data_IF_386720628395
#
_entry.id   IF_386720628395
#
_cell.length_a   1.000
_cell.length_b   1.000
_cell.length_c   1.000
_cell.angle_alpha   90.00
_cell.angle_beta   90.00
_cell.angle_gamma   90.00
#
_symmetry.space_group_name_H-M   'P 1'
#
loop_
_entity.id
_entity.type
_entity.pdbx_description
1 polymer ?
#
# COMPACT_ATOMS: atom_id res chain seq x y z
N UNK A 1 -17.99 18.22 9.47
CA UNK A 1 -17.90 16.69 9.44
C UNK A 1 -16.17 16.03 9.85
N UNK A 2 -16.20 15.57 10.82
CA UNK A 2 -15.02 14.91 11.24
C UNK A 2 -15.02 13.71 10.73
N UNK A 3 -14.11 13.33 9.98
CA UNK A 3 -13.64 11.98 9.10
C UNK A 3 -12.39 11.18 10.25
N UNK A 4 -12.85 10.25 10.66
CA UNK A 4 -11.82 9.55 11.76
C UNK A 4 -11.15 8.46 10.15
N UNK A 5 -9.91 8.29 10.11
CA UNK A 5 -8.97 7.06 9.30
C UNK A 5 -8.57 6.23 10.12
N UNK A 6 -9.08 4.82 10.26
CA UNK A 6 -8.90 3.75 10.79
C UNK A 6 -7.68 3.29 10.24
N UNK A 7 -6.73 2.96 10.63
CA UNK A 7 -5.28 2.07 10.18
C UNK A 7 -5.65 0.76 10.18
N UNK A 8 -5.23 0.78 8.60
CA UNK A 8 -5.32 -1.19 8.20
C UNK A 8 -4.05 -1.57 8.56
N UNK A 9 -3.04 -1.10 9.00
CA UNK A 9 -1.36 -1.86 9.34
C UNK A 9 -0.38 -0.43 9.73
N UNK A 10 0.73 -1.10 9.63
CA UNK A 10 1.95 -0.37 9.89
C UNK A 10 2.97 -0.96 9.13
N UNK A 11 3.82 -0.12 8.59
CA UNK A 11 5.21 0.14 7.61
C UNK A 11 6.08 -0.12 9.02
N UNK A 12 6.88 -0.89 8.60
CA UNK A 12 8.01 -1.44 9.58
C UNK A 12 9.43 -1.29 8.68
N UNK A 13 10.60 -0.76 8.65
CA UNK A 13 12.13 -1.12 8.33
C UNK A 13 12.35 -2.41 8.76
N UNK A 14 13.12 -3.34 7.79
CA UNK A 14 13.37 -4.57 7.90
C UNK A 14 14.60 -4.62 6.91
N UNK A 15 16.01 -4.15 7.35
CA UNK A 15 17.40 -4.17 6.92
C UNK A 15 17.37 -3.18 5.62
N UNK A 16 17.30 -3.96 4.95
CA UNK A 16 17.63 -3.07 3.14
C UNK A 16 15.81 -3.07 2.46
N UNK A 17 15.02 -3.58 3.18
CA UNK A 17 13.53 -3.56 3.05
C UNK A 17 12.74 -2.63 3.81
N UNK A 18 11.37 -2.86 3.30
CA UNK A 18 10.03 -2.25 4.63
C UNK A 18 9.38 -3.30 4.19
N UNK A 19 8.42 -3.83 5.63
CA UNK A 19 7.52 -4.48 5.65
C UNK A 19 6.29 -3.70 6.37
N UNK A 20 5.31 -4.33 5.28
CA UNK A 20 4.10 -3.31 5.73
C UNK A 20 3.22 -5.02 6.48
N UNK A 21 2.77 -4.78 7.62
CA UNK A 21 2.15 -5.79 8.60
C UNK A 21 0.35 -5.28 8.20
N UNK A 22 -0.35 -5.78 7.69
CA UNK A 22 -1.73 -5.75 7.66
C UNK A 22 -2.77 -6.29 8.84
N UNK A 23 -3.53 -5.77 9.28
CA UNK A 23 -4.26 -6.44 10.53
C UNK A 23 -4.92 -7.21 10.04
N UNK A 24 -5.05 -8.17 10.80
CA UNK A 24 -6.16 -9.48 10.54
C UNK A 24 -7.33 -9.00 10.15
N UNK A 25 -8.24 -8.44 10.58
CA UNK A 25 -9.34 -7.97 10.76
C UNK A 25 -9.49 -7.07 9.33
N UNK A 26 -8.15 -6.89 8.84
CA UNK A 26 -8.13 -6.51 6.72
C UNK A 26 -7.12 -6.88 6.20
N UNK A 27 -7.25 -8.60 6.27
CA UNK A 27 -7.19 -9.08 5.47
C UNK A 27 -7.06 -9.55 3.60
N UNK A 28 -9.07 -9.29 4.05
CA UNK A 28 -9.54 -9.10 2.99
C UNK A 28 -9.02 -7.99 1.42
N UNK A 29 -8.28 -6.21 2.30
CA UNK A 29 -7.87 -5.63 1.68
C UNK A 29 -6.62 -5.96 0.48
N UNK A 30 -5.85 -7.16 1.50
CA UNK A 30 -4.55 -7.74 0.71
C UNK A 30 -5.01 -9.11 -0.47
N UNK A 31 -6.33 -9.69 -0.30
CA UNK A 31 -7.20 -10.44 -0.72
C UNK A 31 -7.26 -9.95 -2.15
N UNK A 32 -8.28 -8.99 -1.58
CA UNK A 32 -8.91 -8.10 -2.97
C UNK A 32 -8.03 -7.17 -3.91
N UNK A 33 -6.39 -7.28 -3.20
CA UNK A 33 -5.99 -6.07 -3.96
C UNK A 33 -5.34 -7.14 -5.11
N UNK A 34 -4.79 -8.51 -4.37
CA UNK A 34 -3.95 -9.41 -4.96
C UNK A 34 -4.87 -10.57 -6.37
N UNK A 35 -6.40 -10.30 -6.03
CA UNK A 35 -7.57 -10.99 -7.28
C UNK A 35 -7.58 -10.22 -8.17
N UNK A 36 -6.81 -8.88 -8.41
CA UNK A 36 -6.87 -8.02 -9.53
C UNK A 36 -5.59 -8.16 -10.58
N UNK A 37 -4.45 -8.62 -9.77
CA UNK A 37 -3.39 -9.05 -11.04
C UNK A 37 -3.16 -10.25 -12.06
N UNK A 38 -4.18 -10.75 -11.89
CA UNK A 38 -4.12 -11.74 -12.72
C UNK A 38 -3.46 -13.08 -12.97
N UNK A 39 -2.06 -12.47 -11.92
CA UNK A 39 -0.95 -13.59 -11.88
C UNK A 39 -0.70 -14.30 -10.48
N UNK A 40 -0.28 -15.66 -10.95
CA UNK A 40 0.00 -16.52 -9.25
C UNK A 40 1.10 -15.72 -8.79
N UNK A 41 1.96 -15.12 -9.32
CA UNK A 41 3.34 -14.45 -8.83
C UNK A 41 2.75 -12.90 -8.30
N UNK A 42 2.77 -12.15 -7.50
CA UNK A 42 2.70 -10.41 -6.68
C UNK A 42 3.95 -9.84 -6.60
N UNK A 43 4.99 -10.92 -6.83
CA UNK A 43 6.43 -9.95 -6.62
C UNK A 43 6.24 -9.25 -7.88
N UNK A 44 7.36 -7.98 -8.09
CA UNK A 44 7.39 -7.25 -8.96
C UNK A 44 6.70 -6.10 -9.27
N UNK A 45 5.42 -6.26 -8.68
CA UNK A 45 4.22 -4.96 -9.19
C UNK A 45 4.57 -3.69 -8.01
N UNK A 46 4.28 -2.75 -8.88
CA UNK A 46 4.35 -1.75 -7.91
C UNK A 46 3.34 -1.17 -6.75
N UNK A 47 3.05 -1.17 -6.00
CA UNK A 47 2.68 -0.79 -4.81
C UNK A 47 2.13 0.63 -4.13
N UNK A 48 0.72 1.40 -4.41
CA UNK A 48 1.15 2.65 -3.79
C UNK A 48 0.67 2.47 -2.06
N UNK A 49 1.22 2.83 -1.12
CA UNK A 49 0.67 2.67 0.29
C UNK A 49 0.33 4.42 0.45
N UNK A 50 -0.73 4.44 0.97
CA UNK A 50 -1.24 5.37 1.89
C UNK A 50 -1.07 5.20 3.36
N UNK A 51 -0.53 6.07 4.06
CA UNK A 51 0.46 5.87 5.11
C UNK A 51 0.07 7.48 5.74
N UNK A 52 0.22 7.89 7.04
CA UNK A 52 0.38 9.08 7.65
C UNK A 52 1.48 9.54 7.82
N UNK A 53 1.75 10.47 6.90
CA UNK A 53 2.65 10.84 7.17
C UNK A 53 3.28 11.84 8.34
N UNK A 54 4.98 12.34 8.76
CA UNK A 54 5.36 13.16 9.93
C UNK A 54 4.58 14.42 9.80
N UNK A 55 4.50 14.75 11.05
CA UNK A 55 3.96 16.08 11.12
C UNK A 55 4.37 17.29 10.81
N UNK A 56 5.75 17.12 10.32
CA UNK A 56 6.53 18.10 10.37
C UNK A 56 6.33 18.75 8.55
N UNK A 57 5.72 17.89 7.84
CA UNK A 57 5.77 18.08 5.83
C UNK A 57 4.21 19.34 6.09
N UNK A 58 3.47 18.86 7.21
CA UNK A 58 1.95 19.99 6.86
C UNK A 58 0.92 18.93 6.76
N UNK A 59 1.27 17.86 5.74
CA UNK A 59 0.49 17.22 5.32
C UNK A 59 0.43 15.83 6.50
N UNK A 60 -0.94 15.26 6.81
CA UNK A 60 -1.21 14.13 7.27
C UNK A 60 -1.19 13.06 6.88
N UNK A 61 -1.04 12.61 5.46
CA UNK A 61 -1.04 11.99 4.66
C UNK A 61 0.26 12.07 3.59
N UNK A 62 0.45 11.12 3.77
CA UNK A 62 1.58 10.70 2.07
C UNK A 62 1.09 9.43 1.69
N UNK A 63 1.97 9.44 0.46
CA UNK A 63 1.54 8.49 -0.39
C UNK A 63 2.65 7.85 -1.14
N UNK A 64 2.93 6.52 -0.79
CA UNK A 64 4.59 5.73 -1.29
C UNK A 64 4.47 5.02 -2.02
N UNK A 65 5.21 5.16 -3.22
CA UNK A 65 5.45 4.02 -4.52
C UNK A 65 6.43 3.21 -4.23
N UNK A 66 6.48 1.92 -3.82
CA UNK A 66 7.08 0.71 -3.71
C UNK A 66 7.07 -0.41 -4.51
N UNK A 67 8.12 -1.16 -4.43
CA UNK A 67 7.80 -2.56 -5.28
C UNK A 67 7.64 -3.28 -4.61
N UNK A 68 6.95 -4.32 -4.61
CA UNK A 68 5.96 -5.39 -3.68
C UNK A 68 7.00 -6.55 -4.32
N UNK A 69 8.01 -7.09 -3.28
CA UNK A 69 8.76 -8.60 -3.54
C UNK A 69 8.47 -9.51 -2.65
N UNK A 70 7.45 -9.62 -1.71
CA UNK A 70 6.89 -11.07 -1.07
C UNK A 70 5.89 -10.87 -0.58
N UNK A 71 5.19 -11.87 -0.86
CA UNK A 71 4.19 -11.56 0.57
C UNK A 71 4.51 -13.25 1.41
N UNK A 72 3.82 -12.62 2.77
CA UNK A 72 3.84 -14.10 3.58
C UNK A 72 2.47 -13.88 4.52
N UNK A 73 1.38 -14.11 4.17
CA UNK A 73 0.45 -14.34 5.03
C UNK A 73 -0.49 -12.29 4.78
N UNK A 74 -0.23 -12.05 6.09
CA UNK A 74 -0.72 -10.40 6.31
C UNK A 74 0.40 -9.69 6.42
N UNK A 75 1.55 -10.29 5.95
CA UNK A 75 2.89 -9.50 5.98
C UNK A 75 3.31 -8.86 4.32
N UNK A 76 3.39 -7.99 3.84
CA UNK A 76 3.89 -7.52 2.46
C UNK A 76 5.58 -7.04 2.78
N UNK A 77 6.53 -7.65 2.28
CA UNK A 77 7.87 -7.52 1.59
C UNK A 77 7.87 -6.64 0.54
N UNK A 78 8.17 -5.15 0.85
CA UNK A 78 8.36 -4.02 -0.08
C UNK A 78 9.52 -3.56 -0.25
N UNK A 79 9.98 -2.91 -1.31
CA UNK A 79 11.33 -2.37 -1.70
C UNK A 79 11.40 -0.84 -0.04
N UNK A 80 12.43 -0.78 -0.05
CA UNK A 80 12.69 -0.10 0.88
C UNK A 80 12.03 1.32 1.10
N UNK A 81 11.10 2.18 2.36
CA UNK A 81 10.72 2.97 2.43
C UNK A 81 11.40 3.95 3.25
N UNK A 82 10.96 5.26 3.21
CA UNK A 82 11.48 6.27 4.49
C UNK A 82 10.69 6.02 5.02
N UNK A 83 9.11 5.87 5.43
CA UNK A 83 8.48 5.84 6.87
C UNK A 83 8.79 4.82 7.23
N UNK A 84 8.93 4.79 8.73
CA UNK A 84 9.25 3.58 9.82
C UNK A 84 7.94 3.60 10.88
N UNK A 85 7.48 2.91 11.09
CA UNK A 85 6.59 2.76 12.29
C UNK A 85 5.11 3.77 12.25
N UNK A 86 4.84 4.25 10.61
CA UNK A 86 3.60 4.82 10.21
C UNK A 86 2.51 4.07 10.07
N UNK A 87 1.08 4.40 10.23
CA UNK A 87 0.50 3.68 9.87
C UNK A 87 -0.41 3.94 8.46
N UNK A 88 -0.68 2.65 8.29
CA UNK A 88 -1.19 2.12 7.09
C UNK A 88 -2.81 2.34 6.65
N UNK A 89 -3.19 3.15 5.68
CA UNK A 89 -4.80 3.85 5.81
C UNK A 89 -5.33 2.74 4.66
N UNK A 90 -4.39 2.72 3.61
CA UNK A 90 -4.61 2.06 2.27
C UNK A 90 -3.45 1.62 1.53
N UNK A 91 -3.85 0.48 0.63
CA UNK A 91 -2.84 -0.12 -0.21
C UNK A 91 -3.35 -0.52 -1.52
N UNK A 92 -2.57 -0.39 -2.57
CA UNK A 92 -3.40 -0.13 -4.37
C UNK A 92 -2.04 -0.97 -4.71
N UNK A 93 -2.81 -1.38 -6.24
CA UNK A 93 -1.45 -1.45 -6.93
C UNK A 93 -1.96 -1.16 -7.89
N UNK A 94 -0.20 -0.09 -8.62
CA UNK A 94 -0.47 0.91 -9.31
C UNK A 94 -1.12 1.31 -10.64
N UNK A 95 -1.02 -0.63 -11.00
CA UNK A 95 -2.28 -0.81 -12.30
C UNK A 95 -3.69 -0.84 -11.73
N UNK A 96 -4.10 -0.78 -10.56
CA UNK A 96 -5.23 -0.15 -10.48
C UNK A 96 -6.03 1.63 -10.68
N UNK A 97 -4.70 2.23 -11.08
CA UNK A 97 -4.74 3.54 -11.26
C UNK A 97 -4.75 3.90 -12.96
N UNK A 98 -4.11 3.58 -13.81
CA UNK A 98 -4.06 2.98 -14.90
C UNK A 98 -5.13 2.66 -15.82
N UNK A 99 -6.20 2.01 -15.13
CA UNK A 99 -6.98 1.70 -15.73
C UNK A 99 -8.25 2.36 -15.58
N UNK A 100 -8.24 3.58 -14.50
CA UNK A 100 -9.33 4.96 -14.52
C UNK A 100 -8.33 5.91 -15.72
N UNK A 101 -7.47 5.70 -16.28
CA UNK A 101 -7.18 7.17 -17.63
C UNK A 101 -7.04 6.58 -18.37
N UNK A 102 -7.74 5.68 -18.70
CA UNK A 102 -7.85 5.13 -20.55
C UNK A 102 -9.46 5.56 -20.81
N UNK A 103 -10.34 5.34 -19.96
CA UNK A 103 -11.63 5.38 -19.71
C UNK A 103 -12.11 7.20 -20.23
N UNK A 104 -11.32 7.66 -19.75
CA UNK A 104 -11.45 9.45 -19.91
C UNK A 104 -10.62 10.06 -21.03
N UNK A 105 -10.47 8.78 -22.47
CA UNK A 105 -9.65 9.43 -23.66
C UNK A 105 -10.50 9.06 -24.97
N UNK A 106 -12.29 8.66 -24.86
CA UNK A 106 -12.96 8.24 -25.24
C UNK A 106 -13.92 8.78 -25.47
N UNK A 107 -14.12 10.20 -25.93
CA UNK A 107 -15.26 11.27 -26.10
C UNK A 107 -14.62 11.97 -27.62
#
# INVERSE_FOLDING_TARGET
MQINLKPIGVIKKSGKNSEILIYSEFEQVIRNMLSRTGKTAVEGNDVLVVHKGDKKDGHQLQVSRTTLLERAGNILKVGRMKADYDSVLDIRLDTDIQLHQTNLRGH
#
